data_IF_028294931054
#
_entry.id   IF_028294931054
#
_cell.length_a   1.000
_cell.length_b   1.000
_cell.length_c   1.000
_cell.angle_alpha   90.00
_cell.angle_beta   90.00
_cell.angle_gamma   90.00
#
_symmetry.space_group_name_H-M   'P 1'
#
loop_
_entity.id
_entity.type
_entity.pdbx_description
1 polymer ?
#
# COMPACT_ATOMS: atom_id res chain seq x y z
N UNK A 1 -6.44 26.09 -21.57
CA UNK A 1 -7.04 24.78 -21.75
C UNK A 1 -6.26 23.41 -21.80
N UNK A 2 -5.81 22.56 -21.05
CA UNK A 2 -5.22 21.14 -21.12
C UNK A 2 -5.86 20.62 -21.91
N UNK A 3 -5.42 19.59 -22.69
CA UNK A 3 -6.22 18.77 -23.67
C UNK A 3 -6.59 17.70 -22.94
N UNK A 4 -8.05 17.62 -23.27
CA UNK A 4 -8.75 16.12 -22.46
C UNK A 4 -7.69 14.80 -22.53
N UNK A 5 -6.83 14.25 -23.78
CA UNK A 5 -5.51 13.59 -23.77
C UNK A 5 -4.46 14.07 -23.08
N UNK A 6 -4.26 15.19 -22.49
CA UNK A 6 -3.01 15.15 -21.65
C UNK A 6 -4.14 14.72 -20.30
N UNK A 7 -4.63 15.09 -20.23
CA UNK A 7 -5.74 14.63 -18.82
C UNK A 7 -5.69 13.32 -18.74
N UNK A 8 -6.10 12.79 -19.30
CA UNK A 8 -6.11 11.04 -19.42
C UNK A 8 -4.91 10.52 -19.38
N UNK A 9 -3.55 11.19 -20.00
CA UNK A 9 -2.37 10.55 -19.94
C UNK A 9 -2.14 10.82 -18.78
N UNK A 10 -2.04 11.58 -17.87
CA UNK A 10 -1.72 12.04 -16.35
C UNK A 10 -2.48 11.28 -15.33
N UNK A 11 -3.86 10.37 -16.16
CA UNK A 11 -4.94 9.88 -15.18
C UNK A 11 -4.17 8.12 -14.80
N UNK A 12 -3.96 7.95 -16.22
CA UNK A 12 -3.21 6.98 -16.53
C UNK A 12 -2.15 6.60 -15.93
N UNK A 13 -1.03 7.24 -16.11
CA UNK A 13 0.18 7.48 -14.58
C UNK A 13 0.01 7.54 -13.60
N UNK A 14 -1.22 8.33 -12.83
CA UNK A 14 -1.14 8.46 -11.59
C UNK A 14 -2.16 6.82 -11.00
N UNK A 15 -2.78 6.24 -11.72
CA UNK A 15 -3.34 4.66 -11.51
C UNK A 15 -2.24 3.63 -11.77
N UNK A 16 -1.19 3.94 -12.50
CA UNK A 16 0.29 2.90 -12.44
C UNK A 16 0.96 3.06 -11.34
N UNK A 17 0.90 4.65 -11.10
CA UNK A 17 1.93 4.63 -9.91
C UNK A 17 1.21 4.25 -8.23
N UNK A 18 -0.41 4.46 -8.60
CA UNK A 18 -0.82 3.68 -7.35
C UNK A 18 -0.69 2.39 -7.13
N UNK A 19 -1.15 1.72 -8.68
CA UNK A 19 -0.37 0.04 -8.44
C UNK A 19 0.63 -0.15 -7.89
N UNK A 20 1.95 0.71 -7.92
CA UNK A 20 3.00 0.09 -7.43
C UNK A 20 3.37 0.42 -6.27
N UNK A 21 2.74 1.22 -5.74
CA UNK A 21 2.84 1.69 -4.15
C UNK A 21 1.87 0.24 -3.77
N UNK A 22 0.70 0.27 -4.10
CA UNK A 22 0.02 -0.69 -3.29
C UNK A 22 0.39 -2.17 -3.19
N UNK A 23 1.07 -2.52 -4.74
CA UNK A 23 1.56 -3.56 -4.58
C UNK A 23 2.88 -3.78 -4.00
N UNK A 24 3.60 -3.09 -3.68
CA UNK A 24 5.15 -2.35 -2.79
C UNK A 24 4.72 -3.07 -1.28
N UNK A 25 3.45 -2.12 -0.92
CA UNK A 25 2.31 -1.91 0.65
C UNK A 25 2.53 -3.55 0.59
N UNK A 26 1.79 -4.52 -0.22
CA UNK A 26 1.26 -6.07 0.08
C UNK A 26 2.66 -6.37 0.50
N UNK A 27 3.69 -6.91 -0.54
CA UNK A 27 5.18 -7.29 -0.28
C UNK A 27 5.67 -7.10 1.11
N UNK A 28 5.12 -5.80 1.41
CA UNK A 28 6.15 -5.55 2.81
C UNK A 28 5.55 -6.24 3.98
N UNK A 29 4.41 -6.31 3.77
CA UNK A 29 3.24 -7.06 4.59
C UNK A 29 3.68 -8.61 4.74
N UNK A 30 3.44 -8.84 3.69
CA UNK A 30 4.11 -10.15 3.90
C UNK A 30 5.60 -10.41 4.39
N UNK A 31 6.72 -9.97 4.05
CA UNK A 31 8.20 -9.46 4.50
C UNK A 31 8.27 -9.57 5.91
N UNK A 32 7.18 -8.67 6.63
CA UNK A 32 7.15 -8.24 7.95
C UNK A 32 6.44 -9.19 8.71
N UNK A 33 5.33 -9.86 7.85
CA UNK A 33 4.90 -10.98 9.16
C UNK A 33 5.64 -12.42 9.02
N UNK A 34 6.57 -12.65 8.14
CA UNK A 34 7.75 -13.35 7.95
C UNK A 34 8.56 -13.24 9.07
N UNK A 35 8.45 -12.12 9.37
CA UNK A 35 9.73 -12.14 10.90
C UNK A 35 9.53 -12.18 12.19
N UNK A 36 8.06 -12.80 12.30
CA UNK A 36 7.62 -12.95 13.24
C UNK A 36 8.05 -12.52 14.67
N UNK A 37 8.54 -11.29 14.90
CA UNK A 37 8.92 -10.87 16.02
C UNK A 37 8.07 -9.63 16.65
N UNK A 38 7.36 -8.97 15.49
CA UNK A 38 6.55 -7.65 15.99
C UNK A 38 5.37 -7.94 16.19
N UNK A 39 4.78 -7.07 17.16
CA UNK A 39 3.19 -6.87 16.96
C UNK A 39 2.38 -6.28 15.95
N UNK A 40 1.39 -6.40 15.72
CA UNK A 40 0.36 -5.76 15.35
C UNK A 40 0.60 -4.31 14.67
N UNK A 41 0.63 -3.48 15.63
CA UNK A 41 0.80 -2.04 15.45
C UNK A 41 2.36 -1.97 14.82
N UNK A 42 3.85 -2.71 15.37
CA UNK A 42 4.83 -2.38 15.41
C UNK A 42 5.06 -3.06 13.24
N UNK A 43 4.06 -4.01 13.49
CA UNK A 43 4.36 -4.52 11.62
C UNK A 43 3.63 -3.45 10.61
N UNK A 44 2.62 -2.77 11.20
CA UNK A 44 2.03 -1.78 10.24
C UNK A 44 3.34 -0.51 10.43
N UNK A 45 3.58 0.18 11.62
CA UNK A 45 4.95 1.36 11.25
C UNK A 45 5.97 0.58 10.48
N UNK A 46 6.33 -0.60 10.56
CA UNK A 46 7.56 -1.15 9.72
C UNK A 46 7.38 -1.41 8.14
N UNK A 47 6.19 -1.86 8.14
CA UNK A 47 5.47 -1.60 6.72
C UNK A 47 5.64 0.01 5.98
N UNK A 48 5.03 0.73 6.87
CA UNK A 48 5.18 2.63 6.76
C UNK A 48 6.44 2.79 6.03
N UNK A 49 6.98 2.83 7.29
CA UNK A 49 8.50 3.24 7.29
C UNK A 49 9.40 2.76 6.19
N UNK A 50 8.82 1.48 5.27
CA UNK A 50 9.62 0.17 4.43
C UNK A 50 9.23 1.39 3.01
N UNK A 51 7.87 1.03 2.96
CA UNK A 51 6.90 1.96 1.67
C UNK A 51 7.30 3.59 1.37
N UNK A 52 7.48 4.30 2.53
CA UNK A 52 8.24 5.91 2.46
C UNK A 52 9.40 6.05 1.80
N UNK A 53 10.38 4.32 1.49
CA UNK A 53 11.70 4.81 1.19
C UNK A 53 11.68 4.47 -0.39
N UNK A 54 10.03 4.81 -1.13
CA UNK A 54 10.16 4.16 -2.34
C UNK A 54 8.87 4.64 -3.06
N UNK A 55 8.34 6.02 -2.59
CA UNK A 55 7.19 6.86 -2.66
C UNK A 55 7.60 8.08 -2.54
N UNK A 56 7.71 9.19 -3.86
CA UNK A 56 7.62 10.47 -3.49
C UNK A 56 6.30 10.83 -2.86
N UNK A 57 6.61 12.37 -2.59
CA UNK A 57 5.50 13.09 -1.80
C UNK A 57 4.64 12.69 -1.15
N UNK A 58 5.12 12.02 0.24
CA UNK A 58 5.62 10.83 0.51
C UNK A 58 3.90 11.60 2.05
N UNK A 59 4.00 12.87 1.77
CA UNK A 59 2.58 13.36 2.76
C UNK A 59 1.00 13.00 2.37
N UNK A 60 0.98 13.18 0.90
CA UNK A 60 0.09 12.64 0.08
C UNK A 60 -0.26 11.25 -0.10
N UNK A 61 0.92 10.08 -0.12
CA UNK A 61 0.41 8.79 0.17
C UNK A 61 0.18 8.40 1.18
N UNK A 62 1.07 8.89 2.34
CA UNK A 62 0.68 8.00 3.41
C UNK A 62 -0.66 8.07 4.44
N UNK A 63 -1.82 8.67 4.24
CA UNK A 63 -3.32 8.53 4.53
C UNK A 63 -3.59 7.53 3.51
N UNK A 64 -3.33 7.46 2.38
CA UNK A 64 -3.68 6.37 1.60
C UNK A 64 -3.09 4.98 1.70
N UNK A 65 -1.64 4.66 1.76
CA UNK A 65 -1.07 3.69 2.19
C UNK A 65 -1.63 3.52 3.53
N UNK A 66 -1.87 4.12 4.05
CA UNK A 66 -2.50 3.59 5.92
C UNK A 66 -4.06 2.73 5.80
N UNK A 67 -4.69 3.46 5.04
CA UNK A 67 -5.83 2.82 4.80
C UNK A 67 -5.57 1.79 4.18
N UNK A 68 -5.23 1.67 2.89
CA UNK A 68 -4.85 0.19 2.23
C UNK A 68 -4.40 -0.78 2.94
N UNK A 69 -3.34 -0.70 4.04
CA UNK A 69 -3.08 -1.74 4.91
C UNK A 69 -3.87 -2.20 5.94
N UNK A 70 -4.36 -1.33 6.69
CA UNK A 70 -6.06 -1.84 7.06
C UNK A 70 -7.07 -2.42 6.28
N UNK A 71 -7.15 -2.12 5.19
CA UNK A 71 -7.97 -2.79 4.10
C UNK A 71 -7.49 -4.55 3.80
N UNK A 72 -6.17 -4.07 3.75
CA UNK A 72 -6.03 -5.54 3.17
C UNK A 72 -5.84 -6.45 4.34
N UNK A 73 -4.96 -5.60 5.64
CA UNK A 73 -5.21 -6.79 6.92
C UNK A 73 -6.64 -7.21 7.03
N UNK A 74 -7.53 -6.48 7.06
CA UNK A 74 -8.96 -6.86 7.29
C UNK A 74 -9.48 -7.89 6.50
N UNK A 75 -8.98 -7.86 5.25
CA UNK A 75 -9.56 -8.88 4.02
C UNK A 75 -9.14 -9.98 4.46
N UNK A 76 -7.61 -10.00 4.67
CA UNK A 76 -6.91 -11.13 4.79
C UNK A 76 -7.21 -12.08 5.85
N UNK A 77 -7.97 -11.36 7.29
CA UNK A 77 -8.39 -12.03 8.08
C UNK A 77 -9.83 -12.45 7.96
N UNK A 78 -10.65 -11.80 7.21
CA UNK A 78 -12.12 -12.09 6.46
C UNK A 78 -11.77 -13.86 6.04
N UNK A 79 -10.67 -13.98 4.65
CA UNK A 79 -10.67 -14.73 4.11
C UNK A 79 -9.56 -15.76 4.37
N UNK A 80 -9.10 -15.97 5.93
CA UNK A 80 -8.25 -16.75 6.57
C UNK A 80 -8.89 -18.04 6.73
N UNK A 81 -10.01 -17.29 7.68
CA UNK A 81 -10.99 -18.24 7.56
C UNK A 81 -11.52 -19.52 6.89
N UNK A 82 -12.12 -18.99 5.87
CA UNK A 82 -11.74 -20.18 4.43
C UNK A 82 -10.82 -21.27 3.49
N UNK A 83 -9.70 -20.47 4.21
CA UNK A 83 -8.33 -21.96 3.75
C UNK A 83 -7.55 -22.13 4.79
N UNK A 84 -8.37 -22.48 6.03
CA UNK A 84 -8.17 -23.43 7.39
C UNK A 84 -8.21 -24.86 6.98
#
# INVERSE_FOLDING_TARGET
>A
MNQISTVAQGVIVAIGTGFNVYATVANAMDAVENQGVLTGNQKKEAVIAFVKGFVENWDEWKPLVSIFIDQLKAAYNAVKVLFK
#
